data_IF_670311207363
#
_entry.id   IF_670311207363
#
_cell.length_a   1.000
_cell.length_b   1.000
_cell.length_c   1.000
_cell.angle_alpha   90.00
_cell.angle_beta   90.00
_cell.angle_gamma   90.00
#
_symmetry.space_group_name_H-M   'P 1'
#
loop_
_entity.id
_entity.type
_entity.pdbx_description
1 polymer ?
#
# COMPACT_ATOMS: atom_id res chain seq x y z
N UNK A 1 -7.73 17.50 1.15
CA UNK A 1 -6.59 17.57 -0.50
C UNK A 1 -5.65 16.09 -0.17
N UNK A 2 -5.88 15.52 1.23
CA UNK A 2 -5.05 14.48 0.93
C UNK A 2 -6.12 12.90 1.06
N UNK A 3 -7.37 13.18 0.99
CA UNK A 3 -8.32 12.03 0.80
C UNK A 3 -8.68 11.98 -0.61
N UNK A 4 -8.66 12.77 -1.96
CA UNK A 4 -8.96 12.59 -3.03
C UNK A 4 -7.53 12.01 -3.46
N UNK A 5 -6.49 12.18 -2.87
CA UNK A 5 -5.38 11.62 -3.61
C UNK A 5 -5.35 9.93 -3.73
N UNK A 6 -5.78 10.09 -2.28
CA UNK A 6 -5.99 8.58 -1.87
C UNK A 6 -6.82 7.32 -1.86
N UNK A 7 -8.18 8.30 -2.70
CA UNK A 7 -9.08 7.65 -3.49
C UNK A 7 -8.83 7.30 -4.76
N UNK A 8 -7.77 8.63 -5.31
CA UNK A 8 -7.29 8.19 -6.83
C UNK A 8 -6.42 6.78 -6.69
N UNK A 9 -5.66 6.81 -5.79
CA UNK A 9 -4.34 5.62 -5.42
C UNK A 9 -5.60 4.54 -5.43
N UNK A 10 -6.14 3.96 -4.46
CA UNK A 10 -6.80 3.18 -4.48
C UNK A 10 -7.74 2.56 -6.10
N UNK A 11 -8.02 3.66 -6.41
CA UNK A 11 -8.97 3.08 -7.98
C UNK A 11 -7.95 2.72 -9.23
N UNK A 12 -6.52 3.40 -8.95
CA UNK A 12 -5.63 3.14 -9.49
C UNK A 12 -4.87 1.75 -9.23
N UNK A 13 -5.32 1.25 -7.85
CA UNK A 13 -4.81 -0.03 -6.93
C UNK A 13 -5.42 -0.87 -7.67
N UNK A 14 -6.91 -0.96 -8.21
CA UNK A 14 -7.64 -1.82 -8.09
C UNK A 14 -7.46 -2.21 -9.44
N UNK A 15 -7.06 -1.13 -10.76
CA UNK A 15 -6.89 -1.27 -12.36
C UNK A 15 -5.80 -1.85 -12.51
N UNK A 16 -4.88 -1.44 -11.57
CA UNK A 16 -2.96 -1.80 -11.96
C UNK A 16 -2.44 -2.88 -10.92
N UNK A 17 -2.39 -4.47 -11.61
CA UNK A 17 -2.32 -5.80 -10.93
C UNK A 17 -1.10 -5.47 -10.59
N UNK A 18 0.33 -4.39 -10.99
CA UNK A 18 1.78 -4.73 -10.78
C UNK A 18 1.77 -3.81 -9.60
N UNK A 19 0.59 -2.75 -9.43
CA UNK A 19 0.88 -1.63 -7.72
C UNK A 19 0.25 -2.52 -7.25
N UNK A 20 -0.48 -3.26 -7.35
CA UNK A 20 -1.44 -4.30 -6.27
C UNK A 20 -0.51 -4.94 -5.32
N UNK A 21 0.65 -6.05 -6.34
CA UNK A 21 1.79 -6.66 -6.08
C UNK A 21 2.74 -5.57 -5.45
N UNK A 22 2.67 -4.46 -5.51
CA UNK A 22 4.10 -3.74 -4.53
C UNK A 22 3.20 -3.51 -3.57
N UNK A 23 2.09 -3.11 -3.51
CA UNK A 23 1.12 -2.78 -1.79
C UNK A 23 1.48 -4.01 -1.46
N UNK A 24 0.81 -5.30 -1.37
CA UNK A 24 0.94 -6.13 -1.32
C UNK A 24 2.25 -6.88 -0.72
N UNK A 25 3.68 -6.59 -0.96
CA UNK A 25 4.49 -6.76 -0.69
C UNK A 25 5.47 -5.50 0.52
N UNK A 26 4.74 -4.46 0.45
CA UNK A 26 4.93 -3.47 1.37
C UNK A 26 4.45 -3.95 2.58
N UNK A 27 5.08 -4.19 3.55
CA UNK A 27 5.32 -4.05 5.11
C UNK A 27 4.36 -3.40 5.90
N UNK A 28 4.37 -2.15 5.53
CA UNK A 28 3.52 -0.88 6.72
C UNK A 28 2.77 0.10 5.56
N UNK A 29 1.74 0.55 6.10
CA UNK A 29 0.81 1.88 5.42
C UNK A 29 2.05 2.77 5.53
N UNK A 30 3.43 2.93 5.89
CA UNK A 30 3.93 4.06 5.77
C UNK A 30 4.79 3.64 4.31
N UNK A 31 5.05 2.22 3.83
CA UNK A 31 5.76 1.71 2.47
C UNK A 31 4.66 2.11 1.25
N UNK A 32 3.83 1.65 1.64
CA UNK A 32 2.34 1.88 0.88
C UNK A 32 2.08 3.29 0.47
N UNK A 33 2.38 4.45 1.51
CA UNK A 33 2.51 5.87 1.51
C UNK A 33 3.93 5.88 0.36
N UNK A 34 4.86 5.02 0.56
CA UNK A 34 6.20 5.59 -0.05
C UNK A 34 5.40 4.86 -1.70
N UNK A 35 4.95 3.99 -1.70
CA UNK A 35 4.61 3.65 -2.78
C UNK A 35 3.40 4.95 -3.99
N UNK A 36 2.75 5.46 -2.93
CA UNK A 36 1.82 6.27 -3.45
C UNK A 36 2.75 7.63 -4.13
N UNK A 37 3.81 8.07 -2.94
CA UNK A 37 4.04 9.30 -3.60
C UNK A 37 4.70 9.04 -4.80
N UNK A 38 5.42 7.82 -5.11
CA UNK A 38 6.60 7.47 -6.20
C UNK A 38 5.74 7.82 -7.07
N UNK A 39 4.21 7.68 -7.18
CA UNK A 39 3.41 7.96 -8.45
C UNK A 39 2.75 9.55 -7.98
N UNK A 40 3.22 10.16 -7.53
CA UNK A 40 2.76 11.37 -7.18
C UNK A 40 0.97 11.54 -6.32
N UNK A 41 0.94 10.15 -6.10
CA UNK A 41 -0.23 10.60 -4.79
C UNK A 41 0.45 10.50 -3.48
N UNK A 42 0.38 12.14 -2.54
CA UNK A 42 0.52 11.93 -1.42
C UNK A 42 -0.36 12.36 -0.22
N UNK A 43 -0.60 10.70 0.27
CA UNK A 43 -0.84 10.51 1.50
C UNK A 43 -0.22 9.80 2.33
N UNK A 44 -0.76 9.95 3.52
CA UNK A 44 -0.41 9.39 4.70
C UNK A 44 -0.25 8.39 5.10
N UNK A 45 0.42 7.21 5.51
CA UNK A 45 0.11 6.07 6.03
C UNK A 45 -1.27 5.92 6.97
N UNK A 46 -1.60 6.73 7.90
CA UNK A 46 -2.07 7.16 9.01
C UNK A 46 -3.73 7.20 8.23
N UNK A 47 -3.75 7.91 7.10
CA UNK A 47 -5.10 8.17 6.13
C UNK A 47 -5.16 6.76 5.46
N UNK A 48 -4.32 6.02 4.92
CA UNK A 48 -4.77 5.09 4.84
C UNK A 48 -4.99 3.45 5.73
N UNK A 49 -4.89 3.69 6.93
CA UNK A 49 -5.35 3.17 8.33
C UNK A 49 -6.61 3.70 8.31
N UNK A 50 -6.59 4.84 8.64
CA UNK A 50 -8.47 5.39 8.41
C UNK A 50 -9.26 5.11 7.42
N UNK A 51 -8.82 4.75 6.11
CA UNK A 51 -9.82 4.53 5.26
C UNK A 51 -9.66 3.04 5.08
N UNK A 52 -8.97 2.03 4.60
CA UNK A 52 -8.87 0.56 5.37
C UNK A 52 -9.28 0.37 6.49
N UNK A 53 -9.96 1.21 7.05
CA UNK A 53 -11.15 0.17 8.65
C UNK A 53 -10.16 -0.50 9.30
N UNK A 54 -8.71 -0.30 10.19
CA UNK A 54 -8.47 -0.78 11.62
C UNK A 54 -8.26 -2.35 11.05
N UNK A 55 -8.08 -2.46 9.83
CA UNK A 55 -7.69 -3.93 10.08
C UNK A 55 -6.42 -4.21 9.43
N UNK A 56 -5.56 -3.09 9.57
CA UNK A 56 -4.09 -3.50 8.96
C UNK A 56 -3.28 -4.46 10.01
N UNK A 57 -4.46 -4.65 11.16
CA UNK A 57 -3.80 -5.39 12.34
C UNK A 57 -3.45 -6.68 11.94
N UNK A 58 -4.08 -6.87 10.83
CA UNK A 58 -4.19 -8.56 10.09
C UNK A 58 -3.32 -8.46 9.13
N UNK A 59 -2.32 -7.59 8.71
CA UNK A 59 -1.21 -7.92 7.99
C UNK A 59 -0.60 -7.23 8.76
N UNK A 60 -0.38 -8.58 9.47
CA UNK A 60 0.79 -8.90 10.17
C UNK A 60 1.83 -9.22 8.88
N UNK A 61 2.38 -8.46 9.05
CA UNK A 61 4.16 -8.43 7.78
C UNK A 61 4.84 -10.19 8.68
N UNK A 62 3.89 -11.15 8.19
CA UNK A 62 4.47 -12.02 7.96
C UNK A 62 5.89 -11.95 7.46
N UNK A 63 7.33 -10.84 8.02
CA UNK A 63 8.17 -11.61 7.48
C UNK A 63 8.47 -12.35 6.61
N UNK A 64 8.39 -12.36 5.19
CA UNK A 64 8.21 -13.23 4.22
C UNK A 64 9.63 -14.34 4.73
N UNK A 65 9.23 -14.93 5.01
CA UNK A 65 9.65 -16.87 5.11
C UNK A 65 8.85 -17.45 4.10
N UNK A 66 9.65 -16.72 2.46
CA UNK A 66 10.28 -18.11 1.86
C UNK A 66 11.01 -17.56 1.16
N UNK A 67 12.05 -18.32 0.52
CA UNK A 67 12.99 -17.90 -0.63
C UNK A 67 12.46 -17.89 -1.48
N UNK A 68 13.07 -16.97 -2.13
CA UNK A 68 12.74 -16.69 -3.91
C UNK A 68 14.19 -15.70 -4.43
N UNK A 69 14.96 -17.55 -4.83
CA UNK A 69 16.26 -16.94 -5.82
C UNK A 69 15.86 -17.00 -7.01
N UNK A 70 15.91 -15.62 -7.23
CA UNK A 70 15.68 -15.04 -8.73
C UNK A 70 16.59 -15.44 -9.86
N UNK A 71 16.61 -15.95 -10.30
CA UNK A 71 17.07 -16.71 -11.73
C UNK A 71 17.62 -15.60 -12.26
#
# INVERSE_FOLDING_TARGET
MSLDQLKAFLARLQADEPLKQQVLAAATADDVAQIGLKLGFEFSGDELLRVSGKKFDRVTVHKNDMPGEYN
#
